data_IF_744159694331
#
_entry.id   IF_744159694331
#
_cell.length_a   1.000
_cell.length_b   1.000
_cell.length_c   1.000
_cell.angle_alpha   90.00
_cell.angle_beta   90.00
_cell.angle_gamma   90.00
#
_symmetry.space_group_name_H-M   'P 1'
#
loop_
_entity.id
_entity.type
_entity.pdbx_description
1 polymer ?
#
# COMPACT_ATOMS: atom_id res chain seq x y z
N UNK A 1 -9.54 -18.07 9.63
CA UNK A 1 -9.34 -17.08 8.19
C UNK A 1 -8.36 -16.86 7.79
N UNK A 2 -7.32 -17.78 6.74
CA UNK A 2 -6.08 -17.20 6.19
C UNK A 2 -6.27 -16.71 4.59
N UNK A 3 -5.35 -15.73 5.27
CA UNK A 3 -5.86 -14.63 3.88
C UNK A 3 -3.68 -14.84 3.55
N UNK A 4 -3.87 -14.62 1.83
CA UNK A 4 -2.39 -14.12 1.34
C UNK A 4 -2.40 -12.73 1.49
N UNK A 5 -1.30 -12.55 1.76
CA UNK A 5 -1.32 -11.02 1.57
C UNK A 5 -0.14 -10.80 0.27
N UNK A 6 -0.47 -9.74 -0.30
CA UNK A 6 0.77 -9.31 -1.72
C UNK A 6 0.91 -8.07 -1.58
N UNK A 7 2.63 -7.41 -1.12
CA UNK A 7 2.64 -6.15 -1.62
C UNK A 7 3.83 -6.00 -2.66
N UNK A 8 3.56 -5.31 -3.31
CA UNK A 8 4.62 -4.95 -4.84
C UNK A 8 4.25 -3.23 -4.60
N UNK A 9 3.98 -2.34 -3.83
CA UNK A 9 3.46 -1.01 -4.25
C UNK A 9 5.02 -0.38 -3.95
N UNK A 10 6.19 -0.66 -2.80
CA UNK A 10 6.83 0.21 -2.58
C UNK A 10 8.54 -0.22 -3.10
N UNK A 11 8.98 -0.76 -2.37
CA UNK A 11 10.91 -0.63 -2.51
C UNK A 11 10.85 -1.91 -2.51
N UNK A 12 9.71 -3.00 -2.18
CA UNK A 12 9.67 -4.36 -2.06
C UNK A 12 8.75 -5.07 -2.74
N UNK A 13 8.74 -6.33 -3.05
CA UNK A 13 7.96 -7.18 -3.41
C UNK A 13 7.85 -8.39 -2.15
N UNK A 14 6.54 -8.61 -1.60
CA UNK A 14 6.60 -9.42 -0.36
C UNK A 14 5.04 -10.09 -0.69
N UNK A 15 5.62 -11.34 0.26
CA UNK A 15 3.83 -11.64 0.64
C UNK A 15 3.88 -13.07 1.68
N UNK A 16 2.76 -13.02 2.51
CA UNK A 16 2.39 -13.68 3.38
C UNK A 16 1.23 -14.45 3.18
N UNK A 17 0.97 -15.61 4.01
CA UNK A 17 -0.44 -16.47 4.82
C UNK A 17 0.04 -16.11 6.06
N UNK A 18 -1.39 -15.58 6.24
CA UNK A 18 -1.78 -15.63 7.88
C UNK A 18 -2.40 -15.51 8.57
N UNK A 19 -2.44 -16.77 9.21
CA UNK A 19 -4.28 -16.86 10.08
C UNK A 19 -4.78 -16.40 10.86
N UNK A 20 -6.18 -15.82 11.39
CA UNK A 20 -6.32 -14.83 12.19
C UNK A 20 -6.38 -15.25 13.91
N UNK A 21 -5.99 -14.71 14.91
CA UNK A 21 -6.04 -15.33 15.92
C UNK A 21 -4.29 -15.68 16.10
N UNK A 22 -3.86 -15.99 15.55
CA UNK A 22 -2.30 -15.83 15.04
C UNK A 22 -1.09 -14.86 15.20
N UNK A 23 -0.17 -14.80 15.88
CA UNK A 23 0.49 -13.29 16.18
C UNK A 23 1.42 -13.14 15.04
N UNK A 24 2.23 -14.03 14.48
CA UNK A 24 2.73 -14.53 13.27
C UNK A 24 2.29 -15.19 12.20
N UNK A 25 2.66 -14.49 10.74
CA UNK A 25 2.07 -15.26 9.88
C UNK A 25 2.77 -17.04 9.77
N UNK A 26 1.81 -17.57 8.78
CA UNK A 26 2.26 -19.18 9.00
C UNK A 26 3.48 -19.23 7.81
N UNK A 27 3.33 -18.15 6.89
CA UNK A 27 5.10 -18.61 6.19
C UNK A 27 4.62 -17.45 5.31
N UNK A 28 6.29 -16.44 5.09
CA UNK A 28 6.70 -15.33 4.82
C UNK A 28 7.81 -14.88 4.12
N UNK A 29 7.41 -13.83 2.98
CA UNK A 29 8.48 -13.64 2.44
C UNK A 29 8.93 -12.34 1.77
N UNK A 30 9.81 -11.77 2.04
CA UNK A 30 9.88 -10.22 1.39
C UNK A 30 10.91 -9.91 0.86
N UNK A 31 11.48 -9.63 -0.60
CA UNK A 31 12.55 -9.09 -1.33
C UNK A 31 12.84 -7.58 -1.34
N UNK A 32 13.76 -7.00 -0.72
CA UNK A 32 13.79 -5.74 -1.32
C UNK A 32 14.31 -5.91 -2.59
N UNK A 33 13.89 -4.27 -3.55
CA UNK A 33 13.60 -4.15 -4.79
C UNK A 33 12.67 -2.89 -5.40
N UNK A 34 13.58 -2.47 -5.74
CA UNK A 34 13.11 -0.92 -6.98
C UNK A 34 12.46 -1.35 -8.25
N UNK A 35 12.52 -2.82 -9.06
CA UNK A 35 12.15 -3.28 -10.28
C UNK A 35 12.54 -4.77 -10.18
N UNK A 36 11.49 -5.17 -11.43
CA UNK A 36 11.72 -7.23 -11.46
C UNK A 36 10.53 -7.49 -10.41
N UNK A 37 9.54 -6.89 -9.98
CA UNK A 37 8.31 -7.02 -9.20
C UNK A 37 7.32 -8.01 -10.22
N UNK A 38 7.75 -7.99 -11.31
CA UNK A 38 6.72 -8.63 -12.12
C UNK A 38 7.23 -10.20 -12.17
N UNK A 39 8.45 -10.34 -12.49
CA UNK A 39 9.50 -11.32 -12.40
C UNK A 39 9.29 -12.34 -11.66
N UNK A 40 9.30 -11.79 -10.06
CA UNK A 40 9.80 -11.62 -8.75
C UNK A 40 8.54 -12.54 -8.20
N UNK A 41 7.30 -12.00 -8.80
CA UNK A 41 5.79 -11.78 -7.65
C UNK A 41 5.65 -13.39 -7.41
N UNK A 42 5.19 -13.85 -8.57
CA UNK A 42 4.49 -15.17 -8.40
C UNK A 42 5.50 -16.43 -8.06
N UNK A 43 6.49 -16.84 -8.23
CA UNK A 43 7.37 -17.28 -7.71
C UNK A 43 8.18 -17.58 -6.48
N UNK A 44 7.71 -15.95 -5.24
CA UNK A 44 7.98 -15.81 -4.39
C UNK A 44 6.51 -16.05 -3.71
N UNK A 45 5.05 -15.68 -4.45
CA UNK A 45 3.84 -16.32 -3.67
C UNK A 45 3.96 -17.85 -3.79
N UNK A 46 3.95 -18.61 -4.97
CA UNK A 46 4.28 -19.93 -4.72
C UNK A 46 4.97 -20.58 -3.48
N UNK A 47 6.30 -20.12 -3.52
CA UNK A 47 7.35 -20.13 -2.13
C UNK A 47 6.48 -20.32 -0.92
N UNK A 48 6.17 -19.36 -0.78
CA UNK A 48 5.14 -19.05 0.75
C UNK A 48 3.93 -19.58 0.65
N UNK A 49 3.05 -20.00 0.02
CA UNK A 49 1.92 -20.57 -0.07
C UNK A 49 2.51 -22.21 -0.06
N UNK A 50 3.33 -22.91 -0.58
CA UNK A 50 3.97 -24.04 -0.82
C UNK A 50 4.48 -24.44 1.28
N UNK A 51 4.67 -23.02 1.71
CA UNK A 51 5.47 -23.40 3.72
C UNK A 51 4.06 -23.44 4.20
N UNK A 52 2.65 -23.75 3.96
CA UNK A 52 1.55 -24.00 4.52
C UNK A 52 0.57 -25.03 3.67
N UNK A 53 -0.04 -25.46 4.72
CA UNK A 53 -0.78 -26.89 4.57
C UNK A 53 -2.22 -26.60 4.24
N UNK A 54 -2.39 -27.77 3.25
CA UNK A 54 -3.74 -26.84 2.24
C UNK A 54 -3.79 -26.31 0.75
N UNK A 55 -2.32 -25.18 0.99
CA UNK A 55 -2.06 -24.55 -0.29
C UNK A 55 -2.50 -23.30 -0.88
N UNK A 56 -2.75 -23.13 -1.79
CA UNK A 56 -4.19 -22.56 -2.10
C UNK A 56 -5.42 -22.65 -2.46
N UNK A 57 -5.48 -24.15 -1.90
CA UNK A 57 -7.03 -24.10 -1.23
C UNK A 57 -7.76 -24.55 -0.12
N UNK A 58 -6.21 -23.92 0.69
CA UNK A 58 -6.54 -23.46 1.98
C UNK A 58 -6.75 -21.88 2.41
N UNK A 59 -6.97 -21.39 1.47
CA UNK A 59 -7.12 -19.76 1.44
C UNK A 59 -8.86 -19.41 1.54
N UNK A 60 -9.00 -18.04 2.65
CA UNK A 60 -9.83 -17.89 2.33
C UNK A 60 -10.34 -16.60 2.05
N UNK A 61 -9.29 -15.84 1.44
CA UNK A 61 -8.88 -14.20 1.13
C UNK A 61 -7.48 -14.23 0.42
N UNK A 62 -7.79 -13.18 -0.30
CA UNK A 62 -5.95 -12.46 -1.07
C UNK A 62 -6.59 -11.14 -0.38
N UNK A 63 -5.46 -10.03 0.20
CA UNK A 63 -5.32 -9.18 0.25
C UNK A 63 -4.21 -8.56 -0.55
N UNK A 64 -4.76 -7.44 -0.86
CA UNK A 64 -3.35 -6.66 -1.99
C UNK A 64 -3.35 -5.06 -1.90
N UNK A 65 -2.18 -4.65 -1.89
CA UNK A 65 -1.79 -3.33 -1.81
C UNK A 65 -2.51 -2.43 -2.77
N UNK A 66 -3.05 -1.58 -2.47
CA UNK A 66 -3.53 -0.87 -3.70
C UNK A 66 -3.24 0.40 -4.23
N UNK A 67 -2.25 1.10 -3.48
CA UNK A 67 -1.54 2.42 -3.57
C UNK A 67 -1.66 3.19 -2.07
N UNK A 68 -1.28 4.68 -2.67
CA UNK A 68 -0.25 5.40 -3.25
C UNK A 68 0.86 4.51 -3.32
N UNK A 69 1.46 4.38 -4.18
CA UNK A 69 2.72 3.50 -4.96
C UNK A 69 3.72 3.67 -6.12
N UNK A 70 3.71 2.86 -7.28
CA UNK A 70 4.53 2.50 -8.48
C UNK A 70 3.43 2.23 -8.96
N UNK A 71 3.38 2.75 -9.89
CA UNK A 71 2.22 2.12 -11.23
C UNK A 71 2.61 1.36 -11.61
N UNK A 72 3.46 0.38 -11.66
CA UNK A 72 3.60 -0.75 -12.44
C UNK A 72 3.51 -1.73 -11.28
N UNK A 73 4.46 -1.69 -10.45
CA UNK A 73 3.93 -2.37 -8.90
C UNK A 73 2.17 -2.74 -8.52
N UNK A 74 2.01 -1.66 -8.02
CA UNK A 74 0.73 -1.99 -7.97
C UNK A 74 -0.15 -2.79 -8.93
N UNK A 75 0.01 -2.50 -10.48
CA UNK A 75 -0.64 -3.47 -11.46
C UNK A 75 -0.41 -4.99 -11.11
N UNK A 76 0.95 -4.97 -11.19
CA UNK A 76 1.12 -6.40 -11.21
C UNK A 76 0.73 -6.98 -10.02
N UNK A 77 0.73 -6.39 -8.53
CA UNK A 77 0.43 -7.23 -7.42
C UNK A 77 -1.28 -7.11 -7.71
N UNK A 78 -1.91 -6.16 -8.02
CA UNK A 78 -3.38 -6.33 -8.12
C UNK A 78 -3.50 -7.08 -9.20
N UNK A 79 -2.81 -7.31 -10.45
CA UNK A 79 -3.27 -8.36 -11.33
C UNK A 79 -3.43 -9.63 -10.66
N UNK A 80 -1.96 -10.10 -9.52
CA UNK A 80 -1.79 -11.69 -9.27
C UNK A 80 -3.08 -11.77 -8.36
N UNK A 81 -3.21 -10.90 -7.03
CA UNK A 81 -3.89 -11.23 -6.35
C UNK A 81 -5.28 -11.17 -6.97
N UNK A 82 -5.91 -10.51 -8.10
CA UNK A 82 -7.52 -11.24 -9.10
C UNK A 82 -7.23 -12.47 -9.19
N UNK A 83 -6.12 -12.78 -10.03
CA UNK A 83 -6.00 -13.96 -10.82
C UNK A 83 -6.67 -15.17 -9.93
N UNK A 84 -4.93 -15.29 -9.04
CA UNK A 84 -5.37 -16.13 -7.48
C UNK A 84 -6.47 -16.32 -6.77
N UNK A 85 -7.19 -15.14 -6.50
CA UNK A 85 -8.59 -15.20 -6.20
C UNK A 85 -9.84 -15.94 -7.22
N UNK A 86 -9.47 -15.65 -8.38
CA UNK A 86 -10.62 -16.08 -9.14
C UNK A 86 -9.92 -17.65 -9.24
N UNK A 87 -9.18 -17.78 -9.39
CA UNK A 87 -8.40 -19.83 -9.45
C UNK A 87 -8.63 -20.23 -7.99
N UNK A 88 -8.68 -19.74 -7.42
CA UNK A 88 -8.88 -20.03 -5.49
C UNK A 88 -10.55 -20.34 -4.89
N UNK A 89 -10.98 -19.29 -5.99
CA UNK A 89 -12.20 -18.64 -5.40
C UNK A 89 -12.95 -18.23 -4.29
N UNK A 90 -11.52 -17.50 -4.06
CA UNK A 90 -12.32 -16.72 -2.55
C UNK A 90 -12.16 -14.93 -3.24
N UNK A 91 -12.21 -14.02 -2.38
CA UNK A 91 -12.54 -13.03 -2.56
C UNK A 91 -11.16 -11.98 -2.29
N UNK A 92 -10.96 -11.21 -2.78
CA UNK A 92 -9.96 -10.04 -2.94
C UNK A 92 -10.11 -8.75 -2.63
N UNK A 93 -9.35 -8.41 -1.36
CA UNK A 93 -9.37 -7.18 -0.68
C UNK A 93 -8.75 -6.51 -1.21
N UNK A 94 -8.61 -5.12 -1.33
CA UNK A 94 -7.63 -4.14 -1.43
C UNK A 94 -7.21 -2.93 -0.45
N UNK A 95 -5.89 -3.29 0.21
CA UNK A 95 -5.48 -2.33 1.20
C UNK A 95 -4.33 -1.23 0.59
N UNK A 96 -4.96 -0.11 1.40
CA UNK A 96 -3.97 1.29 1.16
C UNK A 96 -2.87 1.08 2.11
N UNK A 97 -2.02 1.21 0.72
CA UNK A 97 -0.38 1.12 1.32
C UNK A 97 0.31 2.41 2.80
N UNK A 98 -0.49 3.23 2.80
CA UNK A 98 -0.46 4.58 3.55
C UNK A 98 -1.10 4.17 4.80
N UNK A 99 -1.82 3.18 4.70
CA UNK A 99 -2.80 2.45 5.95
C UNK A 99 -1.94 1.29 6.67
N UNK A 100 -1.35 0.86 5.88
CA UNK A 100 -0.79 -0.45 6.17
C UNK A 100 0.66 0.09 6.83
N UNK A 101 1.56 0.85 6.38
CA UNK A 101 2.65 1.91 6.86
C UNK A 101 2.10 2.59 8.21
N UNK A 102 0.72 2.69 8.47
CA UNK A 102 0.36 3.06 10.02
C UNK A 102 0.10 2.38 10.73
N UNK A 103 -0.36 0.84 10.59
CA UNK A 103 -0.64 -0.05 11.46
C UNK A 103 0.64 -0.47 11.86
N UNK A 104 1.40 -0.47 11.50
CA UNK A 104 2.88 -0.72 12.47
C UNK A 104 2.86 0.54 13.69
N UNK A 105 2.26 1.54 13.43
CA UNK A 105 2.41 2.62 14.89
C UNK A 105 1.67 2.78 15.81
N UNK A 106 0.61 1.57 15.40
CA UNK A 106 -0.87 1.62 16.56
C UNK A 106 -0.66 0.43 17.72
N UNK A 107 0.51 0.42 17.94
CA UNK A 107 0.88 0.05 19.55
C UNK A 107 1.51 1.16 20.37
N UNK A 108 1.56 2.44 19.49
CA UNK A 108 2.27 3.38 20.42
C UNK A 108 1.01 3.66 21.82
N UNK A 109 1.48 4.60 22.62
CA UNK A 109 0.99 5.33 23.68
C UNK A 109 -0.27 5.72 23.46
N UNK A 110 -1.07 5.74 22.45
CA UNK A 110 -2.50 6.46 22.33
C UNK A 110 -2.51 7.98 22.40
N UNK A 111 -1.32 8.70 22.10
CA UNK A 111 -1.10 10.11 22.78
C UNK A 111 -1.04 10.93 21.45
N UNK A 112 -0.45 10.21 20.33
CA UNK A 112 0.10 10.95 18.46
C UNK A 112 -0.93 10.45 17.98
N UNK A 113 -0.98 11.62 16.78
CA UNK A 113 -1.68 11.43 15.78
C UNK A 113 -0.08 10.30 14.84
N UNK A 114 -0.99 9.66 14.39
CA UNK A 114 -0.37 8.30 13.38
C UNK A 114 -0.45 9.40 11.51
N UNK A 115 0.47 9.47 11.17
CA UNK A 115 0.74 9.79 10.04
C UNK A 115 2.11 8.64 9.29
N UNK A 116 1.47 8.50 7.77
CA UNK A 116 2.57 7.86 6.89
C UNK A 116 2.91 8.88 5.77
N UNK A 117 3.97 8.88 5.30
CA UNK A 117 4.21 9.83 4.78
C UNK A 117 4.94 9.00 3.48
N UNK A 118 4.76 9.27 1.99
CA UNK A 118 5.50 9.10 0.85
C UNK A 118 5.71 10.11 0.16
N UNK A 119 7.17 9.80 -0.41
CA UNK A 119 7.59 10.78 -1.44
C UNK A 119 6.79 10.26 -2.62
N UNK A 120 5.93 11.59 -3.32
CA UNK A 120 5.57 11.53 -4.45
C UNK A 120 6.45 12.41 -5.21
N UNK A 121 7.63 12.58 -4.96
CA UNK A 121 8.42 13.59 -5.78
C UNK A 121 8.20 14.76 -5.73
N UNK A 122 9.42 15.54 -6.30
CA UNK A 122 8.97 17.51 -6.73
C UNK A 122 8.59 18.50 -5.48
N UNK A 123 8.99 17.58 -4.46
CA UNK A 123 8.48 18.56 -3.21
C UNK A 123 7.16 18.43 -2.67
N UNK A 124 6.54 17.03 -3.18
CA UNK A 124 5.19 16.64 -3.03
C UNK A 124 5.09 15.20 -2.13
N UNK A 125 4.40 14.61 -1.53
CA UNK A 125 4.14 13.12 -0.41
C UNK A 125 2.56 13.18 -0.59
N UNK A 126 2.42 11.96 -0.62
CA UNK A 126 1.08 10.79 -0.58
C UNK A 126 1.23 10.96 1.14
N UNK A 127 -0.21 11.66 1.90
CA UNK A 127 -0.13 11.54 3.21
C UNK A 127 -1.21 10.48 3.57
N UNK A 128 -1.65 10.41 4.72
CA UNK A 128 -2.41 9.82 5.50
C UNK A 128 -2.44 10.42 6.81
N UNK A 129 -3.63 10.87 7.21
CA UNK A 129 -3.62 10.84 8.82
C UNK A 129 -4.26 9.92 10.06
N UNK A 130 -3.84 9.26 10.87
CA UNK A 130 -5.15 8.49 11.64
C UNK A 130 -5.38 8.74 13.01
N UNK A 131 -5.78 8.73 13.95
CA UNK A 131 -6.17 8.84 15.17
C UNK A 131 -5.64 7.73 15.72
N UNK A 132 -5.01 7.33 16.88
CA UNK A 132 -4.89 6.43 17.53
C UNK A 132 -5.52 5.05 17.72
N UNK A 133 -6.95 5.41 17.43
CA UNK A 133 -7.88 4.64 17.54
C UNK A 133 -8.26 3.97 15.96
N UNK A 134 -7.44 4.38 15.17
CA UNK A 134 -7.73 4.17 13.54
C UNK A 134 -8.58 4.77 12.74
N UNK A 135 -9.38 5.64 13.55
CA UNK A 135 -9.97 7.00 12.67
C UNK A 135 -9.23 7.25 11.68
N UNK A 136 -9.53 7.75 10.32
CA UNK A 136 -8.91 8.79 9.54
C UNK A 136 -9.23 9.76 9.89
N UNK A 137 -7.97 10.82 10.04
CA UNK A 137 -8.16 12.47 10.68
C UNK A 137 -8.34 13.02 9.06
N UNK A 138 -7.33 12.52 8.10
CA UNK A 138 -6.89 13.19 7.02
C UNK A 138 -7.14 11.64 5.98
N UNK A 139 -7.49 11.87 5.16
CA UNK A 139 -7.82 10.81 4.14
C UNK A 139 -6.65 10.55 2.87
N UNK A 140 -6.09 9.73 2.36
CA UNK A 140 -4.87 9.50 1.55
C UNK A 140 -5.02 11.02 0.58
N UNK A 141 -4.41 11.34 0.66
CA UNK A 141 -4.31 12.64 -0.19
C UNK A 141 -2.43 13.11 -1.11
N UNK A 142 -2.66 13.70 -2.42
CA UNK A 142 -1.69 14.13 -2.60
C UNK A 142 -1.23 15.69 -2.26
N UNK A 143 -0.13 16.12 -1.42
CA UNK A 143 -0.01 17.30 -0.92
C UNK A 143 1.27 17.99 -1.37
N UNK A 144 1.76 19.24 -0.96
CA UNK A 144 3.26 19.74 -1.19
C UNK A 144 3.47 19.63 0.75
N UNK A 145 4.48 19.88 0.45
CA UNK A 145 5.26 19.43 1.81
C UNK A 145 4.28 20.46 3.00
N UNK A 146 4.42 21.59 2.30
CA UNK A 146 4.05 22.71 2.96
C UNK A 146 2.13 22.66 3.66
N UNK A 147 1.43 21.95 2.20
CA UNK A 147 0.17 21.42 2.79
C UNK A 147 0.22 20.35 3.55
N UNK A 148 1.15 19.46 3.80
CA UNK A 148 0.79 18.57 4.29
C UNK A 148 1.58 19.12 6.21
N UNK A 149 2.48 19.81 6.12
CA UNK A 149 2.61 20.22 7.78
C UNK A 149 1.09 20.87 8.18
N UNK A 150 0.49 21.73 7.17
CA UNK A 150 -0.56 22.38 7.44
C UNK A 150 -1.81 21.35 7.72
N UNK A 151 -2.30 20.40 7.42
CA UNK A 151 -2.98 19.03 8.18
C UNK A 151 -2.13 18.63 8.92
N UNK A 152 -1.40 18.37 9.03
CA UNK A 152 -0.74 17.77 10.49
C UNK A 152 -1.41 18.67 11.78
N UNK A 153 -1.46 19.63 11.75
CA UNK A 153 -1.90 20.54 12.59
C UNK A 153 -0.42 20.73 13.85
N UNK A 154 -1.37 20.74 15.16
CA UNK A 154 -0.55 21.58 15.58
C UNK A 154 0.21 20.80 17.32
N UNK A 155 -0.55 19.18 16.88
CA UNK A 155 -0.84 18.48 18.35
C UNK A 155 0.66 17.52 17.70
N UNK A 156 0.91 16.57 19.07
CA UNK A 156 1.84 15.67 18.47
C UNK A 156 1.95 14.55 17.26
N UNK A 157 2.61 14.36 16.41
CA UNK A 157 2.35 12.83 15.39
C UNK A 157 3.73 12.50 14.87
N UNK A 158 3.30 10.98 15.16
CA UNK A 158 4.16 9.94 14.47
C UNK A 158 3.71 9.80 13.25
N UNK A 159 5.49 10.01 12.81
CA UNK A 159 5.46 9.69 11.34
C UNK A 159 6.44 8.65 10.79
N UNK A 160 5.56 8.01 9.73
CA UNK A 160 6.62 6.52 9.15
C UNK A 160 6.73 6.70 7.75
N UNK A 161 6.86 6.08 6.77
CA UNK A 161 7.40 6.07 5.17
C UNK A 161 8.39 6.67 4.67
N UNK A 162 8.87 6.73 3.35
CA UNK A 162 9.77 7.48 2.71
C UNK A 162 9.92 8.96 2.82
N UNK A 163 8.80 9.71 3.26
CA UNK A 163 8.80 10.97 3.42
C UNK A 163 8.63 11.54 4.55
N UNK A 164 8.81 10.88 5.96
CA UNK A 164 9.02 10.79 7.02
C UNK A 164 9.76 12.34 7.49
N UNK A 165 11.14 11.93 7.19
CA UNK A 165 11.91 12.39 7.68
C UNK A 165 11.83 14.05 7.45
N UNK A 166 11.62 14.39 5.79
CA UNK A 166 11.96 15.45 5.17
C UNK A 166 10.03 16.24 5.55
N UNK A 167 9.37 15.88 6.34
CA UNK A 167 7.89 16.14 6.57
C UNK A 167 8.29 16.33 7.81
N UNK A 168 8.83 15.60 8.83
CA UNK A 168 9.79 16.12 10.47
C UNK A 168 10.49 17.42 10.30
N UNK A 169 11.52 17.39 9.48
CA UNK A 169 11.97 18.68 9.37
C UNK A 169 11.20 19.96 8.73
N UNK A 170 10.26 20.03 7.85
CA UNK A 170 9.37 20.67 7.66
C UNK A 170 8.57 21.28 8.80
N UNK A 171 7.86 20.33 8.99
CA UNK A 171 7.56 20.52 10.60
C UNK A 171 7.71 20.91 11.63
N UNK A 172 8.95 20.64 11.98
CA UNK A 172 9.64 21.98 12.85
C UNK A 172 10.00 23.20 12.92
N UNK A 173 10.51 23.12 11.47
CA UNK A 173 10.34 24.94 10.86
C UNK A 173 9.18 25.52 10.86
N UNK A 174 8.32 24.88 11.26
CA UNK A 174 6.51 25.50 11.50
C UNK A 174 5.98 25.27 13.19
N UNK A 175 7.03 24.80 13.89
CA UNK A 175 6.75 24.79 14.70
C UNK A 175 5.60 23.75 15.70
N UNK A 176 5.75 22.64 14.36
CA UNK A 176 4.79 21.49 14.86
C UNK A 176 5.68 20.13 15.32
N UNK A 177 5.56 19.58 15.95
CA UNK A 177 5.91 18.67 17.00
C UNK A 177 5.64 17.10 16.21
N UNK A 178 6.76 16.28 15.63
CA UNK A 178 6.86 15.43 14.69
C UNK A 178 8.19 14.47 15.12
N UNK A 179 7.44 13.12 15.34
CA UNK A 179 8.27 12.32 15.54
C UNK A 179 8.35 11.18 14.36
N UNK A 180 9.63 10.70 14.12
CA UNK A 180 9.98 9.99 13.13
C UNK A 180 10.49 8.12 14.10
N UNK A 181 9.05 7.57 13.50
CA UNK A 181 8.89 6.26 13.77
C UNK A 181 9.60 5.20 13.19
N UNK A 182 9.59 5.79 12.12
CA UNK A 182 11.27 4.94 11.13
C UNK A 182 10.09 5.32 9.39
N UNK A 183 11.35 4.88 8.64
CA UNK A 183 11.49 4.75 7.51
C UNK A 183 11.16 3.79 6.17
N UNK A 184 10.51 2.66 6.66
CA UNK A 184 10.54 1.56 6.05
C UNK A 184 10.18 1.41 4.60
N UNK A 185 10.94 0.46 3.98
CA UNK A 185 10.53 0.81 2.23
C UNK A 185 9.70 -0.09 1.74
N UNK A 186 8.58 -0.82 2.43
CA UNK A 186 7.66 -1.22 2.22
C UNK A 186 6.69 -1.55 3.64
N UNK A 187 5.83 -2.13 3.30
CA UNK A 187 4.76 -2.15 4.74
C UNK A 187 5.36 -3.68 5.01
N UNK A 188 4.98 -3.46 6.69
CA UNK A 188 5.27 -4.96 6.76
C UNK A 188 3.60 -6.16 6.62
N UNK A 189 4.32 -6.70 5.63
CA UNK A 189 3.15 -7.71 4.87
C UNK A 189 2.40 -8.65 6.07
N UNK A 190 2.45 -8.53 6.78
CA UNK A 190 1.72 -9.24 7.86
C UNK A 190 0.78 -8.37 8.67
N UNK A 191 0.98 -6.77 8.35
CA UNK A 191 0.12 -5.94 8.57
C UNK A 191 -0.79 -6.27 7.81
N UNK A 192 -0.13 -5.81 6.20
CA UNK A 192 -1.09 -5.95 5.26
C UNK A 192 -2.39 -7.30 5.30
N UNK A 193 -1.89 -8.86 5.59
CA UNK A 193 -2.68 -9.56 5.70
C UNK A 193 -3.91 -8.90 6.88
N UNK A 194 -3.59 -8.41 8.86
CA UNK A 194 -4.36 -8.19 9.17
C UNK A 194 -5.60 -7.36 8.66
N UNK A 195 -5.22 -5.94 7.85
CA UNK A 195 -5.86 -5.11 7.31
C UNK A 195 -6.61 -5.62 6.16
N UNK A 196 -6.38 -6.63 5.98
CA UNK A 196 -7.16 -7.43 4.60
C UNK A 196 -8.00 -8.55 4.72
N UNK A 197 -7.80 -9.13 5.93
CA UNK A 197 -8.96 -10.19 7.30
C UNK A 197 -9.80 -8.96 7.88
N UNK A 198 -9.78 -7.58 8.36
CA UNK A 198 -10.83 -7.17 8.45
C UNK A 198 -11.21 -6.44 7.95
N UNK A 199 -10.85 -5.93 6.20
CA UNK A 199 -11.63 -5.53 5.41
C UNK A 199 -12.63 -6.57 4.56
N UNK A 200 -13.93 -5.34 4.53
CA UNK A 200 -15.23 -5.60 3.99
C UNK A 200 -15.09 -6.00 2.42
N UNK A 201 -15.08 -7.01 1.99
CA UNK A 201 -14.91 -7.21 0.41
C UNK A 201 -16.10 -6.60 -0.63
N UNK A 202 -16.86 -5.83 -0.10
CA UNK A 202 -17.92 -5.63 -0.67
C UNK A 202 -17.69 -4.08 -1.09
N UNK A 203 -16.85 -3.69 -0.17
CA UNK A 203 -16.00 -2.00 -0.13
C UNK A 203 -14.53 -2.04 -0.30
N UNK A 204 -13.70 -2.97 0.24
CA UNK A 204 -12.44 -2.81 -0.44
C UNK A 204 -11.98 -3.33 -1.38
N UNK A 205 -12.45 -2.93 -2.47
CA UNK A 205 -11.91 -3.22 -4.43
C UNK A 205 -10.63 -3.95 -4.34
N UNK A 206 -10.01 -4.13 -4.78
CA UNK A 206 -8.48 -4.28 -5.42
C UNK A 206 -8.52 -3.75 -6.92
N UNK A 207 -8.61 -2.25 -6.90
CA UNK A 207 -8.51 -1.41 -8.00
C UNK A 207 -7.41 -0.17 -7.35
N UNK A 208 -6.26 -0.41 -8.28
CA UNK A 208 -5.23 1.26 -7.71
C UNK A 208 -5.87 2.22 -7.43
N UNK A 209 -5.48 2.66 -5.92
CA UNK A 209 -5.72 4.07 -5.65
C UNK A 209 -4.12 5.39 -5.77
N UNK A 210 -5.19 5.66 -7.61
CA UNK A 210 -4.00 7.04 -8.19
C UNK A 210 -4.62 8.39 -7.50
N UNK A 211 -3.63 8.29 -6.60
CA UNK A 211 -4.24 10.08 -5.79
C UNK A 211 -3.45 10.94 -6.62
N UNK A 212 -2.55 10.60 -8.19
CA UNK A 212 -1.86 11.85 -8.72
C UNK A 212 -2.17 11.36 -10.36
N UNK A 213 -2.82 12.26 -11.32
CA UNK A 213 -2.70 11.99 -12.54
C UNK A 213 -1.71 11.45 -12.81
N UNK A 214 -2.17 10.90 -14.63
CA UNK A 214 -0.58 10.16 -15.10
C UNK A 214 0.32 11.55 -15.44
N UNK A 215 1.43 11.52 -15.61
CA UNK A 215 2.60 12.25 -15.62
C UNK A 215 2.41 12.28 -17.45
N UNK A 216 2.22 11.42 -18.19
CA UNK A 216 1.88 11.02 -19.71
C UNK A 216 0.85 12.20 -20.09
N UNK A 217 1.67 13.48 -21.31
CA UNK A 217 0.96 14.08 -21.86
C UNK A 217 0.68 13.54 -23.03
N UNK A 218 -0.93 13.40 -23.65
CA UNK A 218 -1.09 12.59 -24.59
C UNK A 218 -0.60 13.30 -25.64
N UNK A 219 0.31 12.41 -26.77
CA UNK A 219 1.20 12.71 -27.78
C UNK A 219 -0.07 13.66 -28.77
N UNK A 220 -0.02 14.96 -28.98
CA UNK A 220 -1.37 15.38 -29.58
C UNK A 220 -0.54 15.27 -31.18
N UNK A 221 0.90 15.55 -31.96
CA UNK A 221 1.73 15.52 -32.92
C UNK A 221 1.41 13.74 -33.37
N UNK A 222 1.15 12.95 -33.26
CA UNK A 222 1.85 11.22 -33.24
C UNK A 222 0.55 10.40 -33.58
N UNK A 223 -0.71 11.27 -33.36
CA UNK A 223 -2.09 10.71 -33.61
C UNK A 223 -1.91 9.70 -35.15
N UNK A 224 -1.63 8.39 -35.22
CA UNK A 224 -1.94 7.67 -36.86
C UNK A 224 -3.47 7.93 -37.06
N UNK A 225 -3.34 7.94 -38.53
CA UNK A 225 -4.46 8.81 -38.95
C UNK A 225 -5.13 7.46 -39.15
N UNK A 226 -6.66 7.41 -38.52
CA UNK A 226 -7.47 5.59 -38.56
C UNK A 226 -7.48 5.34 -39.41
N UNK A 227 -7.55 4.53 -39.77
CA UNK A 227 -8.04 4.05 -41.08
C UNK A 227 -9.48 3.97 -41.62
N UNK A 228 -10.20 4.91 -42.06
CA UNK A 228 -11.79 4.50 -42.62
C UNK A 228 -12.35 3.18 -42.64
N UNK A 229 -13.24 3.36 -41.59
CA UNK A 229 -14.06 1.78 -41.64
C UNK A 229 -14.36 1.76 -43.19
N UNK A 230 -13.89 0.71 -43.93
CA UNK A 230 -14.33 0.28 -45.55
C UNK A 230 -16.01 0.08 -45.04
N UNK A 231 -16.70 1.04 -45.87
CA UNK A 231 -18.04 0.40 -46.07
C UNK A 231 -18.55 -0.59 -47.23
N UNK A 232 -18.71 -1.86 -46.92
CA UNK A 232 -19.09 -3.04 -47.07
C UNK A 232 -20.62 -2.68 -48.27
#
# INVERSE_FOLDING_TARGET
MRVLAIDTALGACAACVAETGTPAPLSRESIPMERGHAEALLPLVDRVVAGVEGGFGGLDRVAVTIGPGSYTGLRVGIAAARAIGLAAGVPVVGVGTLSALIAALMSGDGRHLLAAAIDARHGHVYLQVMAPGGRIVVPPGHLSLREAVRVLGSGPVRLTGSAAQALATEALANGVEALVAGTPPAPEIALVARLGALADPAHALPKPLYLRGPDAKPQETARLPRQPAGGA
#
